data_IF_149927715644
#
_entry.id   IF_149927715644
#
_cell.length_a   1.000
_cell.length_b   1.000
_cell.length_c   1.000
_cell.angle_alpha   90.00
_cell.angle_beta   90.00
_cell.angle_gamma   90.00
#
_symmetry.space_group_name_H-M   'P 1'
#
loop_
_entity.id
_entity.type
_entity.pdbx_description
1 polymer ?
#
# COMPACT_ATOMS: atom_id res chain seq x y z
N UNK A 1 13.33 -7.03 18.58
CA UNK A 1 14.08 -6.97 20.20
C UNK A 1 14.19 -7.98 20.77
N UNK A 2 12.74 -8.82 21.26
CA UNK A 2 12.74 -9.82 22.10
C UNK A 2 13.75 -11.29 22.15
N UNK A 3 14.06 -11.50 20.12
CA UNK A 3 13.98 -12.58 19.71
C UNK A 3 15.71 -12.59 19.34
N UNK A 4 16.19 -11.17 19.20
CA UNK A 4 17.86 -10.81 18.98
C UNK A 4 18.33 -10.73 19.72
N UNK A 5 17.90 -10.34 21.09
CA UNK A 5 18.39 -10.48 22.41
C UNK A 5 18.46 -11.91 22.98
N UNK A 6 18.14 -12.80 22.48
CA UNK A 6 17.56 -14.17 23.21
C UNK A 6 18.75 -14.44 22.08
N UNK A 7 19.26 -14.12 20.77
CA UNK A 7 20.54 -14.80 20.21
C UNK A 7 21.79 -14.59 20.56
N UNK A 8 22.17 -13.31 21.16
CA UNK A 8 23.28 -12.85 21.40
C UNK A 8 24.34 -14.40 22.71
N UNK A 9 23.50 -14.98 23.70
CA UNK A 9 24.22 -15.84 24.36
C UNK A 9 23.82 -17.22 23.70
N UNK A 10 23.39 -17.32 22.63
CA UNK A 10 23.48 -18.73 21.99
C UNK A 10 24.38 -18.34 20.60
N UNK A 11 24.85 -17.26 20.23
CA UNK A 11 25.96 -17.32 19.56
C UNK A 11 27.58 -17.38 20.67
N UNK A 12 27.16 -17.17 21.55
CA UNK A 12 28.57 -17.57 22.72
C UNK A 12 28.52 -18.49 23.39
N UNK A 13 27.31 -19.24 23.12
CA UNK A 13 27.59 -20.58 23.45
C UNK A 13 28.49 -21.47 22.65
N UNK A 14 28.27 -21.21 21.01
CA UNK A 14 28.69 -21.68 20.34
C UNK A 14 29.99 -21.28 19.83
N UNK A 15 30.21 -20.35 20.65
CA UNK A 15 31.77 -20.21 21.22
C UNK A 15 32.43 -18.81 19.75
N UNK A 16 31.31 -18.09 19.44
CA UNK A 16 31.73 -17.00 18.97
C UNK A 16 32.35 -16.26 19.78
N UNK A 17 33.71 -14.92 19.40
CA UNK A 17 34.07 -13.92 20.15
C UNK A 17 33.35 -12.67 20.19
N UNK A 18 33.04 -12.28 21.20
CA UNK A 18 32.16 -11.22 21.68
C UNK A 18 32.22 -9.88 20.61
N UNK A 19 32.76 -9.96 19.28
CA UNK A 19 32.66 -8.70 18.56
C UNK A 19 32.02 -9.39 17.20
N UNK A 20 32.45 -10.56 17.17
CA UNK A 20 31.27 -11.46 15.86
C UNK A 20 30.32 -11.77 16.21
N UNK A 21 29.46 -11.88 17.51
CA UNK A 21 28.27 -12.04 17.95
C UNK A 21 27.53 -10.84 17.87
N UNK A 22 28.29 -10.01 18.37
CA UNK A 22 27.16 -8.42 17.92
C UNK A 22 27.46 -7.97 16.47
N UNK A 23 28.04 -8.12 15.86
CA UNK A 23 28.68 -7.98 13.85
C UNK A 23 27.00 -8.65 13.52
N UNK A 24 27.35 -10.15 14.09
CA UNK A 24 26.26 -10.85 13.53
C UNK A 24 24.81 -10.24 13.99
N UNK A 25 24.64 -9.83 15.15
CA UNK A 25 23.55 -9.25 15.32
C UNK A 25 22.99 -7.94 14.49
N UNK A 26 23.65 -6.83 14.46
CA UNK A 26 23.90 -5.88 14.01
C UNK A 26 23.51 -6.22 12.52
N UNK A 27 24.17 -7.01 11.67
CA UNK A 27 23.52 -7.56 10.11
C UNK A 27 22.34 -8.28 9.89
N UNK A 28 21.92 -9.08 10.85
CA UNK A 28 20.73 -9.64 10.91
C UNK A 28 19.02 -8.76 11.24
N UNK A 29 19.47 -7.13 12.21
CA UNK A 29 18.94 -6.40 12.84
C UNK A 29 18.48 -5.52 11.24
N UNK A 30 20.10 -5.37 10.65
CA UNK A 30 19.83 -4.79 9.34
C UNK A 30 18.95 -5.03 8.42
N UNK A 31 19.34 -6.62 8.03
CA UNK A 31 18.29 -7.10 7.08
C UNK A 31 16.80 -7.12 7.33
N UNK A 32 16.71 -7.01 8.76
CA UNK A 32 14.96 -7.44 9.28
C UNK A 32 14.42 -6.10 8.63
N UNK A 33 15.29 -4.85 8.53
CA UNK A 33 14.91 -3.53 8.30
C UNK A 33 15.07 -3.70 6.56
N UNK A 34 15.87 -4.09 6.04
CA UNK A 34 15.89 -4.24 4.36
C UNK A 34 14.40 -5.45 3.64
N UNK A 35 13.57 -4.63 4.14
CA UNK A 35 12.76 -5.19 2.76
C UNK A 35 11.23 -5.41 3.49
N UNK A 36 11.24 -3.91 4.64
CA UNK A 36 9.85 -3.93 4.98
C UNK A 36 9.62 -2.64 4.69
N UNK A 37 8.15 -2.63 4.06
CA UNK A 37 7.35 -1.65 3.47
C UNK A 37 7.86 0.24 4.24
N UNK A 38 8.60 0.96 4.30
CA UNK A 38 8.40 1.96 5.08
C UNK A 38 7.22 3.17 5.72
N UNK A 39 7.66 3.61 6.17
CA UNK A 39 6.21 4.87 6.73
C UNK A 39 5.56 5.50 4.78
N UNK A 40 7.04 6.04 4.39
CA UNK A 40 7.42 6.53 3.33
C UNK A 40 6.77 5.79 1.98
N UNK A 41 6.46 4.58 1.82
CA UNK A 41 5.40 3.80 1.04
C UNK A 41 4.31 3.61 1.11
N UNK A 42 4.23 3.64 2.36
CA UNK A 42 3.03 3.52 2.93
C UNK A 42 2.29 5.20 2.65
N UNK A 43 2.54 5.82 2.61
CA UNK A 43 2.02 6.91 1.99
C UNK A 43 1.80 7.45 0.98
N UNK A 44 2.85 7.01 -0.05
CA UNK A 44 2.81 7.24 -1.33
C UNK A 44 1.47 6.25 -1.42
N UNK A 45 1.75 5.14 -1.28
CA UNK A 45 0.60 3.90 -1.56
C UNK A 45 -0.84 5.04 -1.23
N UNK A 46 -1.01 5.66 -0.09
CA UNK A 46 -2.19 6.28 0.29
C UNK A 46 -2.58 7.10 -0.70
N UNK A 47 -1.56 7.96 -0.96
CA UNK A 47 -1.62 9.02 -2.12
C UNK A 47 -2.21 8.62 -3.92
N UNK A 48 -1.31 7.40 -4.28
CA UNK A 48 -2.03 6.95 -4.93
C UNK A 48 -3.44 6.16 -5.22
N UNK A 49 -3.84 5.55 -3.97
CA UNK A 49 -5.04 5.51 -3.59
C UNK A 49 -6.39 6.89 -3.84
N UNK A 50 -6.06 7.51 -3.31
CA UNK A 50 -6.81 8.65 -3.17
C UNK A 50 -7.09 9.46 -4.43
N UNK A 51 -6.06 9.38 -5.57
CA UNK A 51 -5.92 9.63 -6.90
C UNK A 51 -6.76 8.88 -7.55
N UNK A 52 -6.58 7.66 -7.58
CA UNK A 52 -7.38 6.27 -8.27
C UNK A 52 -9.33 6.46 -7.85
N UNK A 53 -9.28 6.90 -6.52
CA UNK A 53 -10.95 6.87 -6.19
C UNK A 53 -10.83 8.42 -7.13
N UNK A 54 -10.79 9.59 -6.60
CA UNK A 54 -10.79 10.37 -7.77
C UNK A 54 -11.05 10.28 -9.07
N UNK A 55 -10.59 9.87 -9.60
CA UNK A 55 -10.45 9.11 -11.06
C UNK A 55 -11.51 8.79 -11.27
N UNK A 56 -11.87 7.43 -10.49
CA UNK A 56 -13.07 7.10 -10.32
C UNK A 56 -14.30 7.63 -10.44
N UNK A 57 -14.48 8.65 -9.12
CA UNK A 57 -15.71 9.05 -9.06
C UNK A 57 -15.77 10.34 -10.22
N UNK A 58 -14.61 11.11 -11.02
CA UNK A 58 -15.11 11.98 -12.09
C UNK A 58 -15.67 10.69 -13.37
N UNK A 59 -15.13 9.64 -13.87
CA UNK A 59 -15.80 8.79 -14.66
C UNK A 59 -16.96 8.68 -14.49
N UNK A 60 -17.56 7.91 -12.79
CA UNK A 60 -19.04 7.53 -12.87
C UNK A 60 -19.39 8.89 -13.44
N UNK A 61 -19.24 10.11 -12.59
CA UNK A 61 -19.95 11.28 -12.97
C UNK A 61 -19.73 11.69 -14.59
N UNK A 62 -19.28 11.36 -15.24
CA UNK A 62 -19.38 11.74 -17.09
C UNK A 62 -20.24 10.87 -17.35
N UNK A 63 -20.22 9.21 -17.17
CA UNK A 63 -21.20 8.31 -17.20
C UNK A 63 -22.40 8.53 -17.06
N UNK A 64 -22.77 9.10 -15.51
CA UNK A 64 -24.11 9.43 -15.10
C UNK A 64 -24.97 10.68 -16.00
N UNK A 65 -24.02 11.74 -16.39
CA UNK A 65 -24.32 12.66 -16.92
C UNK A 65 -24.32 12.10 -18.54
N UNK A 66 -23.64 11.23 -18.95
CA UNK A 66 -23.96 10.92 -20.27
C UNK A 66 -25.74 9.94 -20.12
N UNK A 67 -25.94 9.44 -19.60
CA UNK A 67 -26.95 8.30 -19.32
C UNK A 67 -28.13 9.35 -19.14
N UNK A 68 -27.80 10.21 -18.50
CA UNK A 68 -29.01 11.27 -18.33
C UNK A 68 -29.24 12.27 -19.35
N UNK A 69 -28.14 12.58 -20.27
CA UNK A 69 -28.98 12.52 -21.97
C UNK A 69 -29.53 12.22 -22.51
N UNK A 70 -29.25 10.75 -22.96
CA UNK A 70 -29.47 9.69 -23.41
C UNK A 70 -31.06 9.32 -23.05
N UNK A 71 -31.05 8.95 -21.52
CA UNK A 71 -32.76 8.68 -21.40
C UNK A 71 -33.76 10.10 -21.94
N UNK A 72 -33.12 11.46 -21.82
CA UNK A 72 -34.23 12.50 -21.56
C UNK A 72 -34.19 12.37 -23.41
N UNK A 73 -33.03 12.10 -24.32
CA UNK A 73 -33.69 12.13 -25.68
C UNK A 73 -34.89 11.51 -25.91
N UNK A 74 -34.12 10.05 -25.45
CA UNK A 74 -35.50 8.72 -25.35
C UNK A 74 -37.00 9.19 -25.27
N UNK A 75 -36.84 10.16 -24.16
CA UNK A 75 -38.11 10.12 -23.10
C UNK A 75 -38.59 11.39 -24.30
N UNK A 76 -38.20 12.01 -24.89
CA UNK A 76 -38.56 13.68 -25.69
C UNK A 76 -39.47 12.57 -27.13
N UNK A 77 -38.38 11.83 -27.60
CA UNK A 77 -38.58 11.18 -28.84
C UNK A 77 -40.00 10.46 -28.28
N UNK A 78 -40.24 9.74 -27.43
CA UNK A 78 -41.53 9.20 -27.11
C UNK A 78 -42.88 10.09 -26.94
N UNK A 79 -42.56 11.10 -26.39
CA UNK A 79 -43.26 12.08 -26.26
C UNK A 79 -44.23 12.68 -27.27
N UNK A 80 -43.23 12.78 -28.54
CA UNK A 80 -43.40 13.05 -29.92
C UNK A 80 -44.27 12.07 -30.37
N UNK A 81 -44.11 10.55 -30.37
CA UNK A 81 -44.76 9.51 -30.83
C UNK A 81 -46.07 9.48 -30.60
N UNK A 82 -46.68 9.76 -29.71
CA UNK A 82 -47.89 9.50 -29.07
C UNK A 82 -48.87 10.74 -28.99
#
# INVERSE_FOLDING_TARGET
MATLAKLYPILKDLGLEDQKANEFIEIIEQSQKEGLATKEDIKDLEIRFKEDIKDLEIRLVKWIIGLMIAQTSITIALLKLF
#
